data_IF_137740750476
#
_entry.id   IF_137740750476
#
_cell.length_a   1.000
_cell.length_b   1.000
_cell.length_c   1.000
_cell.angle_alpha   90.00
_cell.angle_beta   90.00
_cell.angle_gamma   90.00
#
_symmetry.space_group_name_H-M   'P 1'
#
loop_
_entity.id
_entity.type
_entity.pdbx_description
1 polymer ?
#
# COMPACT_ATOMS: atom_id res chain seq x y z
N UNK A 1 -9.49 -9.61 -3.01
CA UNK A 1 -9.09 -8.50 -2.01
C UNK A 1 -10.74 -8.10 -1.89
N UNK A 2 -10.60 -7.13 -3.39
CA UNK A 2 -12.06 -6.07 -3.23
C UNK A 2 -13.38 -6.97 -2.81
N UNK A 3 -13.75 -7.40 -3.13
CA UNK A 3 -14.95 -8.87 -2.49
C UNK A 3 -15.15 -8.62 -1.20
N UNK A 4 -13.56 -8.80 -0.18
CA UNK A 4 -13.04 -9.11 1.09
C UNK A 4 -13.68 -7.80 1.49
N UNK A 5 -12.97 -6.75 0.77
CA UNK A 5 -13.21 -5.60 1.78
C UNK A 5 -14.52 -5.00 2.08
N UNK A 6 -15.29 -5.19 0.43
CA UNK A 6 -16.77 -4.44 0.26
C UNK A 6 -17.64 -5.23 1.27
N UNK A 7 -17.63 -6.82 1.48
CA UNK A 7 -18.27 -7.25 2.68
C UNK A 7 -18.35 -6.76 3.72
N UNK A 8 -16.92 -6.35 3.54
CA UNK A 8 -17.02 -5.55 5.90
C UNK A 8 -17.07 -4.08 5.93
N UNK A 9 -17.87 -3.78 4.43
CA UNK A 9 -18.37 -2.37 4.20
C UNK A 9 -17.72 -1.47 3.83
N UNK A 10 -16.53 -1.40 3.42
CA UNK A 10 -15.50 -0.89 3.17
C UNK A 10 -15.59 -0.13 1.39
N UNK A 11 -15.61 1.65 1.44
CA UNK A 11 -16.12 1.42 0.21
C UNK A 11 -15.26 1.30 -1.06
N UNK A 12 -15.59 0.51 -1.79
CA UNK A 12 -14.75 -0.16 -3.00
C UNK A 12 -15.77 -0.84 -3.95
N UNK A 13 -15.51 -0.64 -4.89
CA UNK A 13 -16.26 -1.03 -6.47
C UNK A 13 -16.18 -2.60 -6.33
N UNK A 14 -17.33 -3.82 -6.36
CA UNK A 14 -17.25 -5.08 -6.43
C UNK A 14 -16.92 -5.71 -7.64
N UNK A 15 -15.56 -6.47 -7.42
CA UNK A 15 -14.85 -7.40 -8.79
C UNK A 15 -15.84 -8.43 -8.98
N UNK A 16 -15.51 -8.47 -10.22
CA UNK A 16 -15.76 -10.07 -11.41
C UNK A 16 -14.75 -10.30 -11.74
N UNK A 17 -14.34 -11.68 -11.60
CA UNK A 17 -13.38 -12.23 -12.16
C UNK A 17 -14.03 -13.46 -13.52
N UNK A 18 -13.68 -13.25 -14.45
CA UNK A 18 -14.03 -13.80 -15.85
C UNK A 18 -14.32 -15.51 -15.40
N UNK A 19 -15.29 -16.39 -15.86
CA UNK A 19 -15.23 -17.91 -15.90
C UNK A 19 -14.03 -18.06 -16.46
N UNK A 20 -13.18 -18.44 -16.11
CA UNK A 20 -12.14 -19.65 -17.28
C UNK A 20 -12.70 -20.64 -17.60
N UNK A 21 -14.04 -20.93 -18.70
CA UNK A 21 -14.25 -22.16 -18.89
C UNK A 21 -12.76 -23.06 -19.56
N UNK A 22 -12.30 -23.98 -18.53
CA UNK A 22 -11.39 -25.22 -18.78
C UNK A 22 -11.96 -26.37 -19.41
N UNK A 23 -12.96 -25.87 -20.60
CA UNK A 23 -13.50 -26.85 -21.65
C UNK A 23 -13.26 -26.70 -23.11
N UNK A 24 -12.23 -26.90 -24.00
CA UNK A 24 -12.21 -27.16 -25.35
C UNK A 24 -13.12 -26.60 -26.28
N UNK A 25 -13.07 -25.10 -26.00
CA UNK A 25 -13.91 -23.87 -27.38
C UNK A 25 -13.04 -23.23 -27.55
N UNK A 26 -12.83 -22.65 -29.13
CA UNK A 26 -11.52 -22.33 -30.21
C UNK A 26 -11.76 -20.90 -29.61
N UNK A 27 -11.81 -20.25 -28.57
CA UNK A 27 -11.50 -19.08 -27.63
C UNK A 27 -10.02 -18.77 -27.70
N UNK A 28 -10.04 -17.28 -28.82
CA UNK A 28 -8.40 -17.05 -28.71
C UNK A 28 -8.04 -16.80 -27.27
N UNK A 29 -6.89 -17.72 -26.27
CA UNK A 29 -6.01 -17.17 -25.44
C UNK A 29 -5.54 -15.71 -25.25
N UNK A 30 -6.47 -14.78 -24.40
CA UNK A 30 -6.56 -13.74 -24.26
C UNK A 30 -4.61 -13.06 -23.12
N UNK A 31 -4.10 -12.54 -24.22
CA UNK A 31 -2.79 -12.28 -23.67
C UNK A 31 -2.41 -12.15 -22.78
N UNK A 32 -3.77 -11.21 -21.86
CA UNK A 32 -3.51 -10.32 -20.17
C UNK A 32 -4.86 -11.17 -19.24
N UNK A 33 -4.00 -10.70 -18.21
CA UNK A 33 -4.84 -11.09 -17.13
C UNK A 33 -6.28 -9.97 -16.79
N UNK A 34 -7.44 -9.65 -16.99
CA UNK A 34 -8.37 -8.83 -16.58
C UNK A 34 -9.45 -9.40 -15.75
N UNK A 35 -10.60 -8.54 -14.89
CA UNK A 35 -11.07 -8.81 -14.10
C UNK A 35 -12.41 -7.55 -14.50
N UNK A 36 -13.74 -7.70 -13.52
CA UNK A 36 -14.69 -6.44 -14.33
C UNK A 36 -14.89 -5.85 -13.07
N UNK A 37 -14.56 -4.59 -12.70
CA UNK A 37 -15.67 -4.37 -11.46
C UNK A 37 -16.72 -3.46 -11.53
N UNK A 38 -17.71 -3.36 -10.75
CA UNK A 38 -19.44 -2.67 -10.77
C UNK A 38 -18.40 -0.84 -11.12
N UNK A 39 -19.03 -0.09 -11.61
CA UNK A 39 -18.76 0.77 -12.72
C UNK A 39 -19.61 2.61 -10.55
N UNK A 40 -18.40 3.11 -10.94
CA UNK A 40 -19.05 4.31 -9.85
C UNK A 40 -19.27 5.19 -10.48
N UNK A 41 -20.66 5.73 -10.23
CA UNK A 41 -20.75 7.29 -11.02
C UNK A 41 -20.27 8.36 -10.05
N UNK A 42 -18.97 8.68 -10.50
CA UNK A 42 -18.38 9.57 -9.46
C UNK A 42 -17.12 10.37 -10.23
N UNK A 43 -16.38 11.12 -9.89
CA UNK A 43 -15.49 11.52 -10.32
C UNK A 43 -13.85 11.72 -9.39
N UNK A 44 -13.20 11.65 -9.69
CA UNK A 44 -11.83 11.44 -9.04
C UNK A 44 -11.28 12.69 -8.90
N UNK A 45 -10.71 13.46 -7.65
CA UNK A 45 -9.55 14.53 -7.87
C UNK A 45 -8.64 14.56 -8.08
N UNK A 46 -8.28 15.73 -9.37
CA UNK A 46 -7.08 16.03 -9.68
C UNK A 46 -6.22 16.31 -8.54
N UNK A 47 -5.19 15.74 -7.57
CA UNK A 47 -4.69 16.80 -6.33
C UNK A 47 -3.28 17.07 -7.23
N UNK A 48 -3.07 18.44 -7.83
CA UNK A 48 -1.43 18.63 -8.19
C UNK A 48 -0.84 18.51 -7.38
N UNK A 49 -0.20 17.84 -6.71
CA UNK A 49 0.72 17.31 -5.80
C UNK A 49 1.86 17.46 -6.80
N UNK A 50 3.12 18.12 -6.54
CA UNK A 50 4.35 18.32 -6.64
C UNK A 50 5.36 18.05 -5.38
N UNK A 51 5.98 16.56 -5.54
CA UNK A 51 6.98 16.45 -4.89
C UNK A 51 7.70 17.17 -3.49
N UNK A 52 8.45 18.08 -4.27
CA UNK A 52 9.07 19.21 -3.71
C UNK A 52 8.14 20.29 -3.07
N UNK A 53 6.83 20.19 -2.92
CA UNK A 53 6.33 21.15 -2.55
C UNK A 53 4.76 20.55 -1.41
N UNK A 54 4.77 21.38 -0.41
CA UNK A 54 3.39 20.61 0.20
C UNK A 54 2.39 20.59 -0.49
N UNK A 55 1.29 19.85 -0.02
CA UNK A 55 0.08 20.14 -0.62
C UNK A 55 -0.48 21.53 -0.16
N UNK A 56 -1.06 21.89 -1.73
CA UNK A 56 -1.89 23.24 -1.82
C UNK A 56 -2.97 22.86 -2.30
N UNK A 57 -4.39 22.93 -1.42
CA UNK A 57 -5.90 22.81 -1.77
C UNK A 57 -6.56 24.09 -0.95
N UNK A 58 -7.60 24.82 -1.65
CA UNK A 58 -8.80 25.44 -0.67
C UNK A 58 -9.14 24.64 0.50
N UNK A 59 -8.94 25.36 1.17
CA UNK A 59 -9.71 25.10 2.96
C UNK A 59 -10.28 24.16 2.83
N UNK A 60 -11.66 24.32 2.09
CA UNK A 60 -12.94 23.49 2.27
C UNK A 60 -13.11 22.12 1.23
N UNK A 61 -12.54 22.08 0.47
CA UNK A 61 -11.47 20.99 -0.32
C UNK A 61 -10.53 19.76 0.45
N UNK A 62 -9.55 20.73 1.33
CA UNK A 62 -8.89 20.22 2.09
C UNK A 62 -9.11 19.59 3.00
N UNK A 63 -10.48 20.17 4.04
CA UNK A 63 -10.82 19.55 5.47
C UNK A 63 -11.84 18.14 4.55
N UNK A 64 -12.70 18.51 3.38
CA UNK A 64 -13.05 17.39 2.83
C UNK A 64 -12.72 16.24 2.79
N UNK A 65 -10.78 16.08 2.40
CA UNK A 65 -10.44 15.51 2.09
C UNK A 65 -9.50 14.52 3.31
N UNK A 66 -9.41 15.19 3.92
CA UNK A 66 -8.98 14.98 5.93
C UNK A 66 -10.17 13.91 6.09
N UNK A 67 -11.32 14.58 6.15
CA UNK A 67 -12.24 13.74 6.69
C UNK A 67 -12.65 12.33 5.86
N UNK A 68 -12.79 12.62 4.61
CA UNK A 68 -12.78 11.42 3.66
C UNK A 68 -11.75 10.48 3.82
N UNK A 69 -10.47 10.89 3.50
CA UNK A 69 -9.98 9.87 4.59
C UNK A 69 -9.35 9.11 5.75
N UNK A 70 -9.91 9.94 6.52
CA UNK A 70 -10.07 9.43 7.92
C UNK A 70 -10.98 8.60 8.47
N UNK A 71 -12.35 9.05 7.76
CA UNK A 71 -13.45 8.03 7.69
C UNK A 71 -13.33 6.65 7.14
N UNK A 72 -12.60 5.99 5.91
CA UNK A 72 -12.10 5.36 5.52
C UNK A 72 -11.03 3.91 6.21
N UNK A 73 -9.90 4.86 7.08
CA UNK A 73 -8.88 4.56 8.13
C UNK A 73 -9.18 3.72 9.22
N UNK A 74 -10.63 4.71 9.63
CA UNK A 74 -11.38 4.10 10.79
C UNK A 74 -11.53 3.23 10.31
N UNK A 75 -12.52 2.86 9.15
CA UNK A 75 -13.31 1.35 8.34
C UNK A 75 -12.53 0.29 8.79
N UNK A 76 -10.92 0.83 8.08
CA UNK A 76 -10.05 -0.06 8.44
C UNK A 76 -9.27 -0.97 8.99
N UNK A 77 -9.57 0.00 9.88
CA UNK A 77 -8.72 -0.31 11.63
C UNK A 77 -9.58 -1.28 12.30
N UNK A 78 -11.13 -1.23 11.95
CA UNK A 78 -11.87 -2.21 12.71
C UNK A 78 -12.47 -3.42 11.66
N UNK A 79 -11.51 -3.64 10.53
CA UNK A 79 -11.22 -5.20 9.62
C UNK A 79 -10.49 -6.08 10.41
N UNK A 80 -11.35 -6.91 11.04
CA UNK A 80 -10.42 -8.46 11.05
C UNK A 80 -10.39 -9.12 10.01
N UNK A 81 -8.58 -9.86 10.43
CA UNK A 81 -8.70 -10.47 9.34
C UNK A 81 -7.90 -11.88 10.22
N UNK A 82 -8.43 -13.17 9.08
CA UNK A 82 -7.58 -14.43 9.77
C UNK A 82 -6.27 -14.74 9.18
N UNK A 83 -5.71 -13.74 9.28
CA UNK A 83 -3.50 -13.96 8.94
C UNK A 83 -3.29 -13.00 9.72
N UNK A 84 -2.09 -13.21 10.24
CA UNK A 84 -0.81 -13.10 10.94
C UNK A 84 0.49 -12.17 10.10
N UNK A 85 0.79 -12.51 9.46
CA UNK A 85 1.53 -12.69 8.04
C UNK A 85 1.47 -11.34 7.45
N UNK A 86 2.66 -10.31 7.29
CA UNK A 86 2.94 -8.96 6.04
C UNK A 86 3.10 -9.90 4.62
N UNK A 87 2.07 -9.40 3.96
CA UNK A 87 1.70 -10.65 2.66
C UNK A 87 0.32 -9.79 1.57
N UNK A 88 0.41 -10.01 0.69
CA UNK A 88 -0.50 -9.88 -0.15
C UNK A 88 -1.90 -11.03 0.41
N UNK A 89 -2.91 -10.03 0.06
CA UNK A 89 -3.96 -11.37 0.47
C UNK A 89 -4.47 -11.62 -0.91
N UNK A 90 -4.26 -13.27 -0.97
CA UNK A 90 -5.16 -14.08 -2.21
C UNK A 90 -6.51 -15.06 -2.00
N UNK A 91 -7.26 -14.99 -2.66
CA UNK A 91 -8.33 -16.02 -2.75
C UNK A 91 -7.52 -17.20 -2.06
N UNK A 92 -8.37 -17.91 -0.83
CA UNK A 92 -7.71 -19.51 -0.50
C UNK A 92 -8.11 -20.22 -1.47
N UNK A 93 -7.95 -21.32 -1.42
CA UNK A 93 -8.19 -22.89 -2.10
C UNK A 93 -9.66 -23.20 -1.96
N UNK A 94 -10.77 -22.66 -0.90
CA UNK A 94 -11.71 -22.98 -0.49
C UNK A 94 -12.57 -21.63 -0.91
N UNK A 95 -13.85 -21.60 -1.08
CA UNK A 95 -14.75 -20.33 -1.38
C UNK A 95 -14.79 -19.59 -0.05
N UNK A 96 -14.46 -17.93 -0.12
CA UNK A 96 -14.30 -17.53 1.71
C UNK A 96 -13.23 -17.16 1.69
N UNK A 97 -12.32 -18.47 1.83
CA UNK A 97 -11.15 -18.45 2.73
C UNK A 97 -10.19 -17.46 2.25
N UNK A 98 -9.55 -17.18 2.98
CA UNK A 98 -8.35 -15.31 2.76
C UNK A 98 -7.04 -16.34 3.13
N UNK A 99 -6.03 -16.44 2.43
CA UNK A 99 -4.60 -16.94 2.07
C UNK A 99 -3.62 -15.47 1.74
N UNK A 100 -2.95 -15.84 2.84
CA UNK A 100 -1.35 -14.91 2.65
C UNK A 100 -0.34 -15.72 1.44
N UNK A 101 0.06 -14.53 0.75
CA UNK A 101 1.19 -14.54 -0.19
C UNK A 101 2.07 -14.10 -0.22
N UNK A 102 3.40 -13.78 -1.06
CA UNK A 102 3.90 -13.12 -1.36
C UNK A 102 3.76 -11.88 -1.27
N UNK A 103 4.61 -10.30 -1.11
CA UNK A 103 4.16 -9.25 -0.78
C UNK A 103 4.67 -9.00 -2.42
N UNK A 104 3.79 -8.37 -3.06
CA UNK A 104 4.22 -7.09 -3.85
C UNK A 104 4.07 -5.69 -3.58
N UNK A 105 5.21 -5.06 -3.31
CA UNK A 105 5.77 -3.44 -3.20
C UNK A 105 6.18 -3.06 -4.89
N UNK A 106 6.29 -1.79 -4.54
CA UNK A 106 6.71 -0.82 -5.83
C UNK A 106 8.13 -1.00 -5.62
N UNK A 107 8.56 -0.72 -5.79
CA UNK A 107 10.32 -1.28 -6.29
C UNK A 107 10.86 -2.14 -6.31
N UNK A 108 12.14 -2.29 -5.24
CA UNK A 108 13.34 -3.53 -5.90
C UNK A 108 12.80 -4.21 -4.75
N UNK A 109 11.37 -5.06 -4.76
CA UNK A 109 11.04 -6.14 -3.63
C UNK A 109 10.67 -7.27 -4.39
N UNK A 110 11.94 -7.85 -5.03
CA UNK A 110 11.51 -8.92 -5.70
C UNK A 110 13.28 -9.40 -6.42
N UNK A 111 13.41 -11.08 -6.07
CA UNK A 111 14.78 -11.36 -6.58
C UNK A 111 14.82 -11.69 -7.73
N UNK A 112 16.13 -11.07 -8.92
CA UNK A 112 16.08 -11.57 -10.22
C UNK A 112 16.17 -13.55 -10.01
N UNK A 113 15.96 -14.26 -8.85
CA UNK A 113 16.52 -15.76 -8.98
C UNK A 113 14.80 -16.02 -8.52
N UNK A 114 14.33 -16.81 -8.72
CA UNK A 114 13.23 -17.92 -8.26
C UNK A 114 13.53 -17.92 -6.95
N UNK A 115 12.35 -17.78 -5.46
CA UNK A 115 11.26 -17.41 -6.23
C UNK A 115 10.44 -16.48 -6.65
N UNK A 116 11.25 -15.39 -6.69
CA UNK A 116 11.18 -14.13 -7.47
C UNK A 116 10.34 -13.26 -6.55
N UNK A 117 9.52 -13.45 -6.18
CA UNK A 117 8.83 -12.47 -4.80
C UNK A 117 9.03 -12.87 -3.58
N UNK A 118 8.97 -12.06 -2.66
CA UNK A 118 8.90 -12.73 -1.20
C UNK A 118 8.09 -12.35 -0.52
N UNK A 119 8.26 -12.87 0.95
CA UNK A 119 7.23 -12.81 1.91
C UNK A 119 6.47 -14.35 2.04
N UNK A 120 5.74 -14.50 2.29
CA UNK A 120 4.94 -13.56 3.44
C UNK A 120 6.12 -13.65 4.64
N UNK A 121 5.77 -12.07 5.60
CA UNK A 121 7.02 -12.21 6.59
C UNK A 121 5.79 -12.54 8.13
N UNK A 122 6.82 -12.83 8.91
CA UNK A 122 6.08 -12.75 10.64
C UNK A 122 6.30 -11.96 11.46
N UNK A 123 7.21 -10.45 11.21
CA UNK A 123 7.67 -9.57 11.50
C UNK A 123 8.23 -8.50 10.53
N UNK A 124 8.41 -7.31 10.73
CA UNK A 124 8.59 -6.11 10.15
C UNK A 124 10.20 -6.46 9.90
N UNK A 125 11.22 -6.67 10.76
CA UNK A 125 12.58 -7.16 10.81
C UNK A 125 12.86 -7.76 9.60
N UNK A 126 12.01 -8.65 9.31
CA UNK A 126 12.27 -9.91 8.34
C UNK A 126 12.11 -9.49 6.92
N UNK A 127 11.05 -9.05 7.00
CA UNK A 127 11.09 -7.85 5.83
C UNK A 127 11.38 -6.95 5.26
N UNK A 128 11.88 -6.16 6.36
CA UNK A 128 13.09 -4.93 6.26
C UNK A 128 14.46 -5.83 5.43
N UNK A 129 14.84 -6.64 6.64
CA UNK A 129 16.28 -7.46 6.14
C UNK A 129 16.16 -7.88 4.69
N UNK A 130 15.00 -8.54 3.84
CA UNK A 130 14.54 -9.20 2.92
C UNK A 130 14.70 -7.95 1.80
N UNK A 131 13.84 -7.10 1.92
CA UNK A 131 14.17 -5.59 1.13
C UNK A 131 15.42 -5.39 1.08
N UNK A 132 16.15 -4.81 2.12
CA UNK A 132 17.24 -4.42 1.99
C UNK A 132 18.59 -5.19 1.02
N UNK A 133 18.47 -6.75 1.26
CA UNK A 133 19.22 -7.59 0.42
C UNK A 133 18.75 -7.84 -0.65
N UNK A 134 17.70 -7.56 -0.84
CA UNK A 134 17.45 -7.47 -2.80
C UNK A 134 17.48 -6.15 -3.49
N UNK A 135 17.60 -4.93 -2.33
CA UNK A 135 18.22 -3.76 -3.12
C UNK A 135 19.91 -3.89 -3.09
N UNK A 136 20.46 -4.32 -2.27
CA UNK A 136 22.52 -4.45 -2.24
C UNK A 136 22.58 -5.05 -3.30
N UNK A 137 21.60 -6.42 -3.65
CA UNK A 137 21.61 -7.51 -4.91
C UNK A 137 21.84 -6.38 -6.20
N UNK A 138 20.71 -5.92 -6.36
CA UNK A 138 20.52 -4.59 -7.38
C UNK A 138 21.17 -3.94 -7.51
N UNK A 139 22.22 -3.05 -6.70
CA UNK A 139 23.18 -2.01 -6.63
C UNK A 139 24.26 -2.81 -6.97
N UNK A 140 24.84 -3.73 -6.46
CA UNK A 140 25.93 -4.97 -7.02
C UNK A 140 25.58 -5.05 -8.44
N UNK A 141 24.43 -5.34 -9.00
CA UNK A 141 24.40 -5.27 -10.82
C UNK A 141 24.09 -4.41 -11.02
N UNK A 142 24.85 -3.27 -10.32
CA UNK A 142 24.43 -1.93 -11.49
C UNK A 142 23.03 -1.49 -12.23
N UNK A 143 21.93 -2.46 -11.15
CA UNK A 143 20.65 -2.04 -12.06
C UNK A 143 20.27 -0.87 -11.35
N UNK A 144 20.13 -0.32 -9.83
CA UNK A 144 19.61 0.71 -9.39
C UNK A 144 20.89 1.72 -8.84
N UNK A 145 20.88 2.85 -8.40
CA UNK A 145 21.32 3.56 -7.90
C UNK A 145 22.77 4.05 -8.66
N UNK A 146 22.74 3.85 -9.63
CA UNK A 146 24.25 3.75 -11.20
C UNK A 146 24.53 5.33 -11.06
N UNK A 147 23.98 6.58 -10.50
CA UNK A 147 24.71 7.76 -9.93
C UNK A 147 25.40 8.21 -9.08
N UNK A 148 24.84 7.16 -7.76
CA UNK A 148 25.92 6.96 -6.16
C UNK A 148 25.85 5.59 -5.64
N UNK A 149 26.25 4.70 -6.49
CA UNK A 149 26.12 3.16 -6.15
C UNK A 149 26.83 2.93 -4.86
N UNK A 150 27.94 3.72 -4.74
CA UNK A 150 28.46 3.22 -3.19
C UNK A 150 28.37 3.75 -2.19
N UNK A 151 27.65 5.30 -2.14
CA UNK A 151 26.77 5.67 -0.70
C UNK A 151 25.78 5.01 -1.01
N UNK A 152 24.67 5.04 -1.87
CA UNK A 152 23.65 3.90 -1.70
C UNK A 152 23.98 2.74 -1.06
N UNK A 153 24.75 1.73 -1.52
CA UNK A 153 25.28 0.31 -0.95
C UNK A 153 25.46 0.60 0.74
N UNK A 154 26.12 1.67 1.21
CA UNK A 154 26.80 2.15 2.64
C UNK A 154 25.93 2.16 3.74
N UNK A 155 24.76 2.96 2.45
CA UNK A 155 23.16 3.19 3.58
C UNK A 155 22.53 2.44 4.02
N UNK A 156 22.61 1.27 2.76
CA UNK A 156 22.09 0.12 2.57
C UNK A 156 22.48 -1.03 4.10
N UNK A 157 23.71 -0.98 4.17
CA UNK A 157 24.44 -1.82 5.40
C UNK A 157 23.94 -1.00 6.14
N UNK A 158 24.27 0.04 6.64
CA UNK A 158 24.15 0.74 7.95
C UNK A 158 22.66 0.53 8.18
N UNK A 159 21.94 0.46 7.34
CA UNK A 159 20.09 0.23 7.32
C UNK A 159 19.81 -1.14 8.02
N UNK A 160 20.70 -2.27 7.28
CA UNK A 160 21.03 -3.78 7.72
C UNK A 160 20.67 -3.68 9.38
N UNK A 161 22.40 -2.75 9.83
CA UNK A 161 22.81 -3.00 11.08
C UNK A 161 21.27 -2.67 11.55
N UNK A 162 20.95 -1.18 11.80
CA UNK A 162 19.86 -0.24 12.40
C UNK A 162 18.47 -1.56 12.47
N UNK A 163 18.26 -1.93 11.70
CA UNK A 163 17.22 -3.22 11.29
C UNK A 163 17.14 -4.41 12.21
N UNK A 164 18.21 -4.66 12.26
CA UNK A 164 19.34 -6.15 12.70
C UNK A 164 19.17 -5.86 14.18
N UNK A 165 19.28 -4.69 14.72
CA UNK A 165 19.63 -4.41 16.45
C UNK A 165 17.67 -3.57 16.96
N UNK A 166 16.94 -3.49 15.94
CA UNK A 166 15.87 -2.95 16.50
C UNK A 166 14.93 -4.25 17.10
N UNK A 167 15.11 -4.05 18.50
CA UNK A 167 13.57 -5.06 19.03
C UNK A 167 11.87 -4.70 18.94
N UNK A 168 11.86 -3.33 18.64
CA UNK A 168 10.78 -3.07 18.20
C UNK A 168 10.37 -3.80 16.72
N UNK A 169 10.86 -3.61 15.43
CA UNK A 169 11.27 -4.58 14.24
C UNK A 169 10.76 -6.45 14.54
N UNK A 170 11.54 -6.37 15.65
CA UNK A 170 11.44 -7.92 15.63
C UNK A 170 10.50 -8.23 16.68
N UNK A 171 9.51 -7.80 16.77
CA UNK A 171 8.32 -8.08 17.90
C UNK A 171 7.20 -8.96 16.73
N UNK A 172 6.82 -10.47 16.94
CA UNK A 172 6.22 -10.42 16.15
C UNK A 172 4.85 -10.00 15.61
N UNK A 173 4.22 -10.04 14.71
CA UNK A 173 2.68 -9.65 14.33
C UNK A 173 1.93 -10.09 15.42
N UNK A 174 0.85 -9.87 16.01
CA UNK A 174 -0.54 -10.39 16.93
C UNK A 174 -1.63 -10.22 15.81
N UNK A 175 -2.04 -9.09 14.92
CA UNK A 175 -2.57 -8.45 14.40
C UNK A 175 -2.22 -7.63 13.46
N UNK A 176 -3.13 -8.37 11.73
CA UNK A 176 -2.38 -7.01 10.70
C UNK A 176 -3.57 -6.65 9.88
N UNK A 177 -3.34 -5.20 9.58
CA UNK A 177 -4.17 -4.33 9.09
C UNK A 177 -4.03 -4.12 7.25
N UNK A 178 -4.76 -3.86 6.90
CA UNK A 178 -5.21 -3.85 5.29
C UNK A 178 -4.22 -1.90 5.25
N UNK A 179 -2.53 -2.26 4.27
CA UNK A 179 -2.42 -0.96 3.67
C UNK A 179 -3.12 -0.99 2.27
N UNK A 180 -3.24 0.22 1.87
CA UNK A 180 -3.63 0.40 0.53
C UNK A 180 -2.88 0.69 -0.42
N UNK A 181 -1.39 1.32 0.09
CA UNK A 181 -0.20 1.36 -0.79
C UNK A 181 -0.22 2.51 -1.85
N UNK A 182 -0.95 3.01 -2.22
CA UNK A 182 -1.16 4.23 -3.34
C UNK A 182 -1.92 5.43 -2.90
N UNK A 183 -1.73 5.73 -2.30
CA UNK A 183 -2.62 6.90 -1.12
C UNK A 183 -2.26 8.37 -1.87
N UNK A 184 -2.45 8.23 -2.91
CA UNK A 184 -2.04 9.65 -3.43
C UNK A 184 -3.06 10.65 -3.95
N UNK A 185 -4.15 10.30 -3.47
CA UNK A 185 -5.39 11.31 -3.04
C UNK A 185 -6.46 11.22 -4.62
N UNK A 186 -6.03 11.04 -5.61
CA UNK A 186 -6.64 10.85 -6.73
C UNK A 186 -7.43 9.04 -6.84
N UNK A 187 -7.38 8.46 -5.97
CA UNK A 187 -7.74 7.05 -5.41
C UNK A 187 -9.21 7.07 -4.78
N UNK A 188 -9.38 8.48 -4.71
CA UNK A 188 -10.88 8.40 -3.83
C UNK A 188 -11.60 8.93 -5.12
N UNK A 189 -12.66 7.75 -5.22
CA UNK A 189 -13.87 8.42 -5.58
C UNK A 189 -15.44 9.64 -5.00
N UNK A 190 -15.36 10.36 -5.72
CA UNK A 190 -16.40 11.33 -4.97
C UNK A 190 -17.71 11.54 -6.10
N UNK A 191 -18.61 12.02 -5.06
CA UNK A 191 -19.78 12.16 -5.70
C UNK A 191 -20.28 13.86 -5.78
N UNK A 192 -21.33 14.15 -6.43
CA UNK A 192 -21.48 15.93 -6.37
C UNK A 192 -21.94 16.29 -5.07
N UNK A 193 -22.17 15.14 -3.75
CA UNK A 193 -22.26 15.56 -2.45
C UNK A 193 -20.34 16.20 -1.68
N UNK A 194 -19.79 15.83 -2.08
CA UNK A 194 -18.47 15.83 -1.66
C UNK A 194 -18.45 14.41 -0.66
N UNK A 195 -18.64 13.41 -1.30
CA UNK A 195 -19.15 12.25 -0.10
C UNK A 195 -18.11 11.21 -0.68
N UNK A 196 -17.46 10.23 -0.12
CA UNK A 196 -16.45 9.14 -1.29
C UNK A 196 -17.66 8.14 -1.30
N UNK A 197 -17.83 7.55 -2.64
CA UNK A 197 -18.63 6.15 -3.30
C UNK A 197 -17.71 5.03 -3.07
N UNK A 198 -16.38 5.24 -3.10
CA UNK A 198 -15.52 4.09 -3.25
C UNK A 198 -13.88 4.46 -3.18
N UNK A 199 -13.21 3.86 -2.95
CA UNK A 199 -11.19 3.88 -2.89
C UNK A 199 -11.02 2.88 -3.66
N UNK A 200 -10.15 3.18 -4.89
CA UNK A 200 -9.91 2.50 -6.57
C UNK A 200 -8.09 2.35 -6.05
N UNK A 201 -7.50 1.46 -7.02
CA UNK A 201 -6.04 1.27 -7.25
C UNK A 201 -5.56 0.71 -6.03
N UNK A 202 -6.37 -0.32 -5.82
CA UNK A 202 -6.24 -1.33 -4.70
C UNK A 202 -4.89 -2.86 -5.34
N UNK A 203 -3.82 -2.21 -6.14
CA UNK A 203 -3.25 -3.53 -6.81
C UNK A 203 -1.96 -3.29 -6.09
N UNK A 204 -1.55 -2.53 -5.13
CA UNK A 204 -0.39 -2.76 -4.69
C UNK A 204 -0.55 -3.13 -2.71
N UNK A 205 -1.90 -3.10 -2.74
CA UNK A 205 -2.36 -3.39 -1.66
C UNK A 205 -1.91 -4.83 -0.57
N UNK A 206 -1.28 -4.58 0.56
CA UNK A 206 -1.17 -5.56 1.41
C UNK A 206 -1.32 -5.27 2.80
N UNK A 207 -1.31 -6.76 3.78
CA UNK A 207 -1.59 -6.42 5.08
C UNK A 207 -0.36 -6.43 5.79
N UNK A 208 -0.50 -5.29 6.81
CA UNK A 208 0.95 -5.35 7.56
C UNK A 208 0.57 -4.66 9.13
N UNK A 209 1.52 -4.34 9.91
CA UNK A 209 1.56 -3.99 10.87
C UNK A 209 0.77 -2.99 10.83
N UNK A 210 -0.29 -2.78 12.40
CA UNK A 210 -0.65 -1.21 12.37
C UNK A 210 -0.13 -0.02 11.82
N UNK A 211 1.36 0.16 12.86
CA UNK A 211 1.94 1.55 12.88
C UNK A 211 2.17 2.29 11.49
N UNK A 212 2.31 1.24 10.07
CA UNK A 212 2.82 1.43 8.91
C UNK A 212 1.29 1.48 8.47
N UNK A 213 0.49 0.97 8.83
CA UNK A 213 -1.06 0.65 7.77
C UNK A 213 -1.83 1.94 8.07
N UNK A 214 -1.10 2.52 8.89
CA UNK A 214 -2.43 4.10 9.27
C UNK A 214 -1.04 5.18 9.68
N UNK A 215 0.24 4.83 9.14
CA UNK A 215 1.06 5.90 8.81
C UNK A 215 0.93 7.02 8.11
N UNK A 216 0.59 8.15 8.03
CA UNK A 216 0.77 9.41 7.52
C UNK A 216 1.20 9.08 5.77
N UNK A 217 -0.38 9.54 4.80
CA UNK A 217 0.08 9.46 3.33
C UNK A 217 0.69 10.21 3.21
N UNK A 218 1.64 9.50 2.10
CA UNK A 218 2.71 10.45 1.59
C UNK A 218 2.38 11.96 0.99
N UNK A 219 1.51 11.88 0.40
CA UNK A 219 0.90 13.24 0.00
C UNK A 219 0.75 14.48 1.15
N UNK A 220 0.50 13.93 2.57
CA UNK A 220 0.52 14.94 3.38
C UNK A 220 1.94 15.43 4.07
N UNK A 221 2.94 14.69 3.63
CA UNK A 221 4.25 14.92 4.19
C UNK A 221 4.98 15.39 3.39
N UNK A 222 5.42 14.43 2.24
CA UNK A 222 6.23 14.31 1.21
C UNK A 222 6.68 16.29 0.53
N UNK A 223 7.28 16.76 1.01
CA UNK A 223 8.06 17.67 0.51
C UNK A 223 9.37 18.15 0.34
N UNK A 224 9.85 18.98 -0.20
CA UNK A 224 11.84 19.63 -0.05
C UNK A 224 11.98 19.16 1.12
N UNK A 225 11.20 19.80 2.15
CA UNK A 225 11.86 20.03 3.63
C UNK A 225 11.86 18.40 4.32
N UNK A 226 10.94 17.22 3.77
CA UNK A 226 11.56 16.10 4.02
C UNK A 226 12.46 15.25 3.61
N UNK A 227 12.48 15.81 2.38
CA UNK A 227 13.41 15.13 1.33
C UNK A 227 14.77 15.70 2.13
N UNK A 228 14.71 16.69 2.87
CA UNK A 228 16.42 17.44 3.36
C UNK A 228 16.46 16.27 5.15
N UNK A 229 15.46 15.77 5.91
CA UNK A 229 15.73 14.80 6.80
C UNK A 229 14.73 15.97 8.05
N UNK A 230 13.99 16.97 7.12
CA UNK A 230 12.84 17.50 8.45
C UNK A 230 11.81 16.32 8.40
N UNK A 231 11.42 15.94 10.23
CA UNK A 231 10.58 14.82 9.80
C UNK A 231 9.41 15.18 11.38
N UNK A 232 9.46 16.89 11.00
CA UNK A 232 8.32 17.89 12.13
C UNK A 232 7.15 17.71 11.07
N UNK A 233 6.13 17.36 12.15
CA UNK A 233 4.82 16.58 11.99
C UNK A 233 4.17 17.75 11.20
N UNK A 234 3.85 17.95 9.87
CA UNK A 234 3.14 18.70 8.53
C UNK A 234 1.67 19.87 9.16
N UNK A 235 1.25 20.34 8.53
CA UNK A 235 -0.02 21.15 9.07
C UNK A 235 -1.13 19.96 8.44
N UNK A 236 -1.12 19.22 7.62
CA UNK A 236 -1.80 18.43 6.88
C UNK A 236 -1.72 17.22 7.72
N UNK A 237 -0.63 16.48 8.70
CA UNK A 237 -0.57 15.76 9.68
C UNK A 237 -1.67 16.07 10.92
N UNK A 238 -1.14 16.90 11.67
CA UNK A 238 -1.99 17.82 12.54
C UNK A 238 -3.50 17.65 12.19
N UNK A 239 -3.70 17.78 11.03
CA UNK A 239 -5.23 18.69 10.76
C UNK A 239 -5.61 16.65 11.01
N UNK A 240 -5.07 15.37 10.39
CA UNK A 240 -5.36 14.65 10.55
C UNK A 240 -5.39 13.61 11.76
N UNK A 241 -4.33 14.06 13.04
CA UNK A 241 -4.61 14.14 14.22
C UNK A 241 -5.93 14.06 14.49
N UNK A 242 -6.06 15.58 14.55
CA UNK A 242 -7.40 16.16 15.23
C UNK A 242 -8.84 16.21 14.87
N UNK A 243 -8.49 15.02 13.60
CA UNK A 243 -9.53 14.27 12.87
C UNK A 243 -10.16 12.93 13.85
N UNK A 244 -9.13 12.39 14.56
CA UNK A 244 -9.28 11.22 15.22
C UNK A 244 -9.48 11.02 17.05
N UNK A 245 -9.43 12.28 16.87
CA UNK A 245 -9.78 12.79 18.75
C UNK A 245 -11.32 13.05 18.78
#
# INVERSE_FOLDING_TARGET
MLNTLKKSGILVPEGFIPVRTCSDDQGQDIPFDYFFYKFLSGSTWRIPKHPLKSLSLPEDKFLQLIEGYGQIQIKLSELQLPVDQISCLRSGSQPGNIEVGPIIARGCFQTPQPPYLLGPFSSMKDRYLAHIKAALDYILLGAICQSDPIDAYLWHLELEELVNHSAVLAQPLQEVFVNHDDEKGDHLMWNEEGKILGVLDWEWAYVTSKGEAFSSPYIFYESWKYIKGDNTVTKEENMLIDYYE
#
